data_IF_335701556623
#
_entry.id   IF_335701556623
#
_cell.length_a   1.000
_cell.length_b   1.000
_cell.length_c   1.000
_cell.angle_alpha   90.00
_cell.angle_beta   90.00
_cell.angle_gamma   90.00
#
_symmetry.space_group_name_H-M   'P 1'
#
loop_
_entity.id
_entity.type
_entity.pdbx_description
1 polymer ?
#
# COMPACT_ATOMS: atom_id res chain seq x y z
N UNK A 1 -10.24 24.06 -33.44
CA UNK A 1 -11.10 24.22 -32.13
C UNK A 1 -11.30 22.83 -32.17
N UNK A 2 -11.07 22.48 -30.72
CA UNK A 2 -11.35 20.67 -30.39
C UNK A 2 -12.80 20.74 -29.98
N UNK A 3 -13.14 19.25 -29.75
CA UNK A 3 -14.29 19.13 -28.78
C UNK A 3 -13.69 18.64 -27.69
N UNK A 4 -14.36 19.51 -26.57
CA UNK A 4 -14.13 19.03 -25.18
C UNK A 4 -15.23 18.06 -24.72
N UNK A 5 -14.62 17.00 -24.45
CA UNK A 5 -15.36 15.57 -23.39
C UNK A 5 -15.83 15.88 -21.93
N UNK A 6 -16.99 16.27 -21.55
CA UNK A 6 -16.61 16.13 -20.07
C UNK A 6 -18.29 15.39 -19.35
N UNK A 7 -18.11 14.37 -19.12
CA UNK A 7 -19.54 14.11 -19.00
C UNK A 7 -19.80 13.98 -16.86
N UNK A 8 -20.26 14.21 -16.57
CA UNK A 8 -20.92 14.15 -14.50
C UNK A 8 -22.34 13.25 -14.73
N UNK A 9 -21.64 12.09 -13.63
CA UNK A 9 -22.71 11.54 -12.79
C UNK A 9 -22.85 11.35 -11.49
N UNK A 10 -23.72 11.97 -11.58
CA UNK A 10 -24.21 11.74 -9.91
C UNK A 10 -24.80 10.53 -9.52
N UNK A 11 -24.08 9.75 -8.52
CA UNK A 11 -23.99 8.34 -8.16
C UNK A 11 -25.25 8.39 -6.84
N UNK A 12 -24.74 9.41 -5.86
CA UNK A 12 -25.62 9.29 -4.58
C UNK A 12 -25.91 10.79 -4.31
N UNK A 13 -26.65 11.14 -2.97
CA UNK A 13 -26.71 12.53 -2.65
C UNK A 13 -25.20 12.96 -2.52
N UNK A 14 -25.04 13.84 -2.88
CA UNK A 14 -23.82 14.81 -2.36
C UNK A 14 -22.53 13.80 -3.60
N UNK A 15 -22.56 13.10 -4.12
CA UNK A 15 -21.52 12.50 -5.08
C UNK A 15 -21.53 12.85 -6.58
N UNK A 16 -20.51 13.18 -6.92
CA UNK A 16 -20.49 12.99 -8.42
C UNK A 16 -18.83 13.08 -9.03
N UNK A 17 -19.00 11.82 -9.82
CA UNK A 17 -18.02 11.48 -10.76
C UNK A 17 -18.06 12.33 -12.05
N UNK A 18 -16.79 13.02 -12.02
CA UNK A 18 -16.26 13.46 -13.45
C UNK A 18 -15.77 12.88 -14.66
N UNK A 19 -15.80 12.49 -15.69
CA UNK A 19 -15.26 11.91 -16.67
C UNK A 19 -14.82 13.29 -17.64
N UNK A 20 -13.45 13.10 -17.84
CA UNK A 20 -12.99 14.40 -18.50
C UNK A 20 -11.40 13.96 -19.47
N UNK A 21 -11.31 14.44 -20.40
CA UNK A 21 -10.14 14.29 -21.28
C UNK A 21 -8.89 14.01 -20.21
N UNK A 22 -8.79 14.63 -19.40
CA UNK A 22 -7.89 14.92 -18.45
C UNK A 22 -7.86 13.10 -17.42
N UNK A 23 -8.98 12.69 -17.38
CA UNK A 23 -9.36 11.22 -16.36
C UNK A 23 -10.22 11.49 -15.63
N UNK A 24 -10.97 10.18 -15.03
CA UNK A 24 -12.09 10.42 -14.12
C UNK A 24 -11.21 11.50 -13.04
N UNK A 25 -12.35 11.70 -12.12
CA UNK A 25 -12.11 12.70 -10.84
C UNK A 25 -13.84 12.31 -10.64
N UNK A 26 -13.62 12.31 -8.75
CA UNK A 26 -14.46 11.80 -7.95
C UNK A 26 -14.71 13.40 -7.02
N UNK A 27 -16.13 13.76 -6.69
CA UNK A 27 -16.55 14.67 -6.48
C UNK A 27 -17.38 14.45 -5.32
N UNK A 28 -17.71 14.95 -4.09
CA UNK A 28 -17.90 14.93 -3.35
C UNK A 28 -18.19 15.60 -2.36
N UNK A 29 -19.21 16.19 -1.40
CA UNK A 29 -19.27 17.48 -0.11
C UNK A 29 -20.89 18.02 -0.63
N UNK A 30 -21.31 18.41 0.88
CA UNK A 30 -22.72 18.87 1.05
C UNK A 30 -22.89 20.28 0.44
N UNK A 31 -24.02 20.69 -0.11
CA UNK A 31 -24.11 22.17 -0.08
C UNK A 31 -23.56 23.46 0.26
N UNK A 32 -22.38 23.87 -0.37
CA UNK A 32 -21.80 24.55 0.12
C UNK A 32 -20.43 24.33 0.60
N UNK A 33 -19.96 23.22 0.75
CA UNK A 33 -18.49 22.20 0.82
C UNK A 33 -18.41 21.19 -0.12
N UNK A 34 -17.29 21.44 -1.16
CA UNK A 34 -17.07 20.41 -1.98
C UNK A 34 -15.31 19.93 -2.02
N UNK A 35 -15.46 18.50 -1.89
CA UNK A 35 -14.26 17.78 -2.43
C UNK A 35 -13.89 17.50 -3.84
N UNK A 36 -13.15 17.43 -4.42
CA UNK A 36 -12.66 16.90 -5.70
C UNK A 36 -10.80 16.11 -6.44
N UNK A 37 -10.85 14.95 -6.47
CA UNK A 37 -9.86 14.33 -6.47
C UNK A 37 -10.11 13.75 -7.57
N UNK A 38 -8.78 13.50 -8.25
CA UNK A 38 -8.57 13.24 -9.61
C UNK A 38 -7.51 12.08 -9.85
N UNK A 39 -7.22 11.21 -11.04
CA UNK A 39 -6.41 10.24 -11.00
C UNK A 39 -4.40 11.12 -11.00
N UNK A 40 -4.61 12.18 -10.91
CA UNK A 40 -3.02 12.01 -10.36
C UNK A 40 -2.80 13.12 -9.07
N UNK A 41 -3.81 12.52 -8.25
CA UNK A 41 -3.67 13.12 -7.07
C UNK A 41 -3.74 14.14 -6.34
N UNK A 42 -4.41 15.25 -7.50
CA UNK A 42 -4.49 16.51 -7.14
C UNK A 42 -5.86 16.71 -6.01
N UNK A 43 -5.89 16.65 -4.93
CA UNK A 43 -7.17 17.37 -4.43
C UNK A 43 -7.53 18.39 -4.34
N UNK A 44 -8.54 18.88 -4.51
CA UNK A 44 -9.21 20.13 -4.65
C UNK A 44 -10.56 20.35 -3.34
N UNK A 45 -10.59 21.32 -2.41
CA UNK A 45 -11.68 21.79 -1.46
C UNK A 45 -11.81 22.98 -1.65
N UNK A 46 -13.67 23.24 -1.88
CA UNK A 46 -14.29 24.51 -2.32
C UNK A 46 -15.53 24.66 -1.44
N UNK A 47 -15.54 25.53 -0.86
CA UNK A 47 -16.14 26.03 0.40
C UNK A 47 -16.91 27.27 -0.23
N UNK A 48 -18.10 27.15 -0.32
CA UNK A 48 -19.00 28.42 -0.68
C UNK A 48 -20.10 28.79 0.32
N UNK A 49 -21.16 29.57 0.07
CA UNK A 49 -22.18 30.08 1.08
C UNK A 49 -23.30 29.76 -0.38
N UNK A 50 -24.70 28.90 0.40
CA UNK A 50 -25.79 28.31 -0.71
C UNK A 50 -26.56 29.40 -1.24
N UNK A 51 -26.71 29.70 -2.21
CA UNK A 51 -27.34 30.33 -2.66
C UNK A 51 -26.75 31.84 -3.01
N UNK A 52 -26.00 31.98 -2.74
CA UNK A 52 -25.61 33.20 -3.06
C UNK A 52 -24.45 33.36 -4.34
N UNK A 53 -24.03 32.18 -4.72
CA UNK A 53 -23.03 32.23 -6.08
C UNK A 53 -21.65 32.73 -5.23
N UNK A 54 -21.36 33.07 -4.08
CA UNK A 54 -20.29 32.60 -3.68
C UNK A 54 -19.36 31.94 -2.91
N UNK A 55 -18.18 31.10 -3.67
CA UNK A 55 -17.74 30.15 -3.53
C UNK A 55 -15.75 30.51 -3.21
N UNK A 56 -15.03 30.18 -2.38
CA UNK A 56 -13.75 29.77 -2.44
C UNK A 56 -13.10 28.91 -2.70
N UNK A 57 -12.30 28.40 -3.72
CA UNK A 57 -12.01 27.07 -3.84
C UNK A 57 -9.79 27.21 -3.79
N UNK A 58 -9.81 26.08 -3.20
CA UNK A 58 -8.24 26.22 -2.34
C UNK A 58 -7.53 24.55 -2.73
N UNK A 59 -6.47 24.80 -3.16
CA UNK A 59 -5.81 23.11 -3.25
C UNK A 59 -5.53 23.43 -1.66
N UNK A 60 -5.69 22.47 -0.62
CA UNK A 60 -5.78 22.81 0.71
C UNK A 60 -4.41 20.97 1.13
N UNK A 61 -3.60 21.67 1.64
CA UNK A 61 -3.07 21.14 2.03
C UNK A 61 -2.90 20.19 3.68
N UNK A 62 -4.06 19.55 3.79
CA UNK A 62 -4.28 19.05 5.31
C UNK A 62 -3.58 17.77 5.75
N UNK A 63 -2.97 17.26 4.65
CA UNK A 63 -2.44 15.61 5.07
C UNK A 63 -0.88 16.07 5.08
N UNK A 64 -0.27 17.32 4.77
CA UNK A 64 0.81 17.88 5.36
C UNK A 64 0.86 17.70 7.36
N UNK A 65 -0.26 18.10 7.40
CA UNK A 65 -0.50 18.17 8.89
C UNK A 65 -0.48 16.65 9.48
N UNK A 66 -1.03 15.67 8.69
CA UNK A 66 -1.31 14.34 9.33
C UNK A 66 0.11 13.52 9.05
N UNK A 67 0.63 13.94 7.76
CA UNK A 67 1.83 13.13 7.61
C UNK A 67 3.25 13.40 8.69
N UNK A 68 2.87 14.31 9.73
CA UNK A 68 3.66 14.89 10.61
C UNK A 68 3.69 13.75 11.58
N UNK A 69 2.31 13.21 12.07
CA UNK A 69 2.45 12.20 13.13
C UNK A 69 2.23 10.87 12.33
N UNK A 70 2.71 10.42 10.90
CA UNK A 70 2.81 9.18 10.32
C UNK A 70 3.98 8.62 9.46
N UNK A 71 5.12 9.59 10.04
CA UNK A 71 6.88 8.90 9.59
C UNK A 71 7.29 8.22 10.41
N UNK A 72 7.68 7.12 10.39
CA UNK A 72 9.08 6.51 10.79
C UNK A 72 10.37 7.01 9.56
N UNK A 73 11.15 6.76 10.37
CA UNK A 73 12.54 7.42 9.98
C UNK A 73 13.54 6.35 9.17
N UNK A 74 13.20 5.29 8.36
CA UNK A 74 13.67 4.21 7.75
C UNK A 74 14.39 4.34 6.45
N UNK A 75 14.34 5.73 5.75
CA UNK A 75 15.21 5.61 4.44
C UNK A 75 15.88 5.82 4.38
N UNK A 76 16.68 6.43 5.94
CA UNK A 76 18.17 6.82 5.93
C UNK A 76 19.26 5.34 5.37
N UNK A 77 19.07 4.41 5.64
CA UNK A 77 20.03 3.36 5.49
C UNK A 77 20.46 2.82 4.07
N UNK A 78 19.53 2.79 3.25
CA UNK A 78 20.21 2.15 1.85
C UNK A 78 20.54 3.39 1.17
N UNK A 79 20.06 4.68 0.99
CA UNK A 79 20.39 5.87 0.55
C UNK A 79 21.82 6.21 1.09
N UNK A 80 22.17 5.87 1.99
CA UNK A 80 23.73 5.94 2.94
C UNK A 80 24.84 5.08 2.10
N UNK A 81 24.37 4.17 1.98
CA UNK A 81 24.68 3.16 1.35
C UNK A 81 25.14 3.25 -0.26
N UNK A 82 24.27 3.49 -1.24
CA UNK A 82 23.83 3.50 -2.65
C UNK A 82 24.50 5.45 -2.88
N UNK A 83 24.78 6.27 -1.86
CA UNK A 83 25.88 7.75 -1.94
C UNK A 83 26.92 7.04 -1.69
N UNK A 84 27.16 6.16 -1.54
CA UNK A 84 28.88 5.62 -0.68
C UNK A 84 29.04 4.94 -2.29
N UNK A 85 28.51 3.78 -3.15
CA UNK A 85 28.65 3.23 -3.96
C UNK A 85 29.03 4.62 -5.44
N UNK A 86 28.25 5.47 -4.92
CA UNK A 86 28.29 6.77 -6.21
C UNK A 86 29.13 7.43 -6.21
N UNK A 87 30.04 7.66 -4.78
CA UNK A 87 30.78 8.36 -4.81
C UNK A 87 32.53 7.91 -5.29
N UNK A 88 32.37 6.77 -5.97
CA UNK A 88 33.04 6.19 -6.93
C UNK A 88 34.60 6.10 -6.18
N UNK A 89 34.29 6.13 -4.69
CA UNK A 89 36.03 6.34 -4.08
C UNK A 89 36.38 4.49 -4.05
N UNK A 90 35.54 3.70 -3.88
CA UNK A 90 35.78 2.31 -3.51
C UNK A 90 36.91 1.15 -4.52
N UNK A 91 37.36 0.91 -4.04
CA UNK A 91 38.42 -0.20 -4.57
C UNK A 91 37.22 -1.62 -4.71
N UNK A 92 38.12 -2.01 -6.43
CA UNK A 92 36.95 -3.07 -6.98
C UNK A 92 36.80 -4.03 -5.67
N UNK A 93 37.51 -4.36 -4.53
CA UNK A 93 37.07 -5.72 -3.73
C UNK A 93 36.16 -4.87 -2.95
N UNK A 94 36.12 -3.82 -2.68
CA UNK A 94 35.13 -3.49 -1.51
C UNK A 94 33.60 -3.50 -2.00
N UNK A 95 34.06 -2.52 -3.54
CA UNK A 95 32.86 -2.79 -4.50
C UNK A 95 32.09 -4.00 -4.65
N UNK A 96 32.99 -5.05 -4.71
CA UNK A 96 32.07 -6.35 -4.48
C UNK A 96 31.47 -6.71 -3.44
N UNK A 97 32.07 -6.45 -2.04
CA UNK A 97 31.60 -6.85 -0.90
C UNK A 97 30.04 -6.31 -0.54
N UNK A 98 30.30 -5.00 -1.10
CA UNK A 98 29.17 -3.90 -0.75
C UNK A 98 27.87 -4.29 -1.70
N UNK A 99 28.45 -4.98 -2.92
CA UNK A 99 27.12 -5.29 -4.02
C UNK A 99 26.38 -6.66 -3.20
N UNK A 100 27.26 -7.41 -2.42
CA UNK A 100 26.98 -8.79 -1.70
C UNK A 100 26.08 -8.01 -0.38
N UNK A 101 26.10 -7.46 0.37
CA UNK A 101 26.06 -6.93 1.28
C UNK A 101 24.43 -6.15 1.30
N UNK A 102 24.29 -5.51 -0.05
CA UNK A 102 23.40 -4.97 -0.58
C UNK A 102 22.06 -5.78 -1.04
N UNK A 103 22.56 -7.28 -1.88
CA UNK A 103 21.79 -8.22 -2.10
C UNK A 103 21.50 -8.95 -1.02
N UNK A 104 21.87 -9.59 0.11
CA UNK A 104 21.33 -10.42 1.30
C UNK A 104 20.78 -9.63 1.90
N UNK A 105 20.96 -8.06 2.17
CA UNK A 105 19.66 -6.98 2.98
C UNK A 105 18.55 -6.80 2.15
N UNK A 106 19.13 -7.46 0.74
CA UNK A 106 17.36 -7.12 -0.09
C UNK A 106 16.74 -8.31 0.04
N UNK A 107 17.07 -9.41 0.42
CA UNK A 107 16.71 -10.78 0.25
C UNK A 107 15.95 -10.81 1.59
N UNK A 108 17.03 -10.48 2.46
CA UNK A 108 16.35 -10.22 4.11
C UNK A 108 15.05 -9.43 4.33
N UNK A 109 15.01 -8.27 3.44
CA UNK A 109 14.48 -6.91 3.35
C UNK A 109 12.81 -7.32 3.18
N UNK A 110 12.68 -8.42 1.80
CA UNK A 110 11.47 -8.97 1.01
C UNK A 110 11.07 -9.98 2.02
N UNK A 111 11.94 -10.88 3.06
CA UNK A 111 11.22 -12.04 3.86
C UNK A 111 10.98 -11.09 4.96
N UNK A 112 11.08 -10.05 5.60
CA UNK A 112 10.94 -9.39 6.94
C UNK A 112 10.34 -8.18 6.93
N UNK A 113 9.57 -7.65 5.65
CA UNK A 113 8.91 -6.02 5.75
C UNK A 113 7.82 -5.86 6.23
N UNK A 114 7.15 -7.36 6.67
CA UNK A 114 6.18 -7.31 7.95
C UNK A 114 6.70 -6.68 9.07
N UNK A 115 8.25 -6.45 9.51
CA UNK A 115 8.67 -6.20 10.66
C UNK A 115 8.82 -4.44 10.70
N UNK A 116 9.10 -4.00 9.47
CA UNK A 116 8.42 -2.56 9.61
C UNK A 116 7.59 -2.19 9.81
N UNK A 117 7.50 -0.92 10.89
CA UNK A 117 6.13 -0.04 11.33
C UNK A 117 5.76 0.79 11.31
N UNK A 118 5.16 1.41 10.76
CA UNK A 118 4.72 3.02 10.82
C UNK A 118 4.04 3.32 11.80
N UNK A 119 3.94 4.81 12.38
CA UNK A 119 3.36 5.00 13.56
C UNK A 119 1.95 4.63 13.81
N UNK A 120 1.08 4.59 14.98
CA UNK A 120 -0.14 4.41 15.24
C UNK A 120 -0.94 5.87 15.02
N UNK A 121 -2.04 5.73 13.95
CA UNK A 121 -2.18 7.56 13.95
C UNK A 121 -3.82 7.32 14.96
N UNK A 122 -3.58 8.09 16.00
CA UNK A 122 -4.42 7.91 17.43
C UNK A 122 -5.53 9.86 16.98
N UNK A 123 -6.66 8.97 16.13
CA UNK A 123 -7.32 9.94 15.60
C UNK A 123 -8.08 10.84 16.56
N UNK A 124 -8.83 10.40 17.97
CA UNK A 124 -9.20 10.94 18.95
C UNK A 124 -8.11 12.35 19.06
N UNK A 125 -6.83 12.01 19.22
CA UNK A 125 -5.91 13.15 19.41
C UNK A 125 -6.26 14.42 18.67
N UNK A 126 -6.22 13.58 17.04
CA UNK A 126 -6.24 14.57 15.82
C UNK A 126 -7.69 15.25 16.50
N UNK A 127 -8.55 14.52 16.17
CA UNK A 127 -9.83 15.54 16.53
C UNK A 127 -9.83 16.46 17.43
N UNK A 128 -9.21 15.97 18.79
CA UNK A 128 -9.07 17.27 19.89
C UNK A 128 -8.27 18.35 19.68
N UNK A 129 -7.33 18.26 18.90
CA UNK A 129 -6.53 19.31 18.54
C UNK A 129 -7.17 19.91 17.21
N UNK A 130 -7.90 19.61 16.48
CA UNK A 130 -8.65 20.29 15.55
C UNK A 130 -9.49 21.16 15.80
N UNK A 131 -9.51 22.68 15.92
CA UNK A 131 -10.62 23.73 16.12
C UNK A 131 -10.94 24.22 14.95
N UNK A 132 -12.03 25.61 15.29
CA UNK A 132 -12.71 26.06 14.29
C UNK A 132 -12.13 27.39 13.71
N UNK A 133 -10.42 27.76 14.26
CA UNK A 133 -10.13 29.18 14.08
C UNK A 133 -9.47 29.11 12.37
N UNK A 134 -9.03 27.94 11.69
CA UNK A 134 -8.68 27.86 10.33
C UNK A 134 -9.28 27.62 9.82
N UNK A 135 -9.54 27.11 8.53
CA UNK A 135 -10.30 26.19 7.58
C UNK A 135 -10.02 25.18 7.34
N UNK A 136 -8.21 24.84 7.49
CA UNK A 136 -7.90 23.70 7.92
C UNK A 136 -7.60 22.92 8.77
N UNK A 137 -7.57 23.77 9.98
CA UNK A 137 -8.02 23.26 11.35
C UNK A 137 -9.14 22.41 11.41
N UNK A 138 -10.41 23.17 10.97
CA UNK A 138 -11.59 22.72 10.75
C UNK A 138 -11.77 21.13 9.99
N UNK A 139 -11.26 21.46 9.05
CA UNK A 139 -11.41 20.26 7.42
C UNK A 139 -10.92 18.77 8.36
N UNK A 140 -9.81 19.33 9.27
CA UNK A 140 -8.80 18.15 9.84
C UNK A 140 -10.20 17.34 11.03
N UNK A 141 -10.62 18.25 11.38
CA UNK A 141 -11.33 17.63 12.93
C UNK A 141 -12.75 17.30 12.23
N UNK A 142 -13.43 17.72 11.32
CA UNK A 142 -14.25 17.17 10.60
C UNK A 142 -14.19 15.81 10.13
N UNK A 143 -12.83 15.55 9.36
CA UNK A 143 -12.46 14.32 8.55
C UNK A 143 -12.06 13.32 9.64
N UNK A 144 -11.73 14.08 11.06
CA UNK A 144 -11.33 12.62 12.26
C UNK A 144 -12.95 12.45 13.21
N UNK A 145 -13.94 12.93 12.78
CA UNK A 145 -15.19 12.84 13.33
C UNK A 145 -15.66 11.49 12.13
N UNK A 146 -15.42 12.23 10.80
CA UNK A 146 -15.89 11.04 9.87
C UNK A 146 -15.30 9.66 10.23
N UNK A 147 -13.91 9.30 10.08
CA UNK A 147 -12.90 8.71 10.47
C UNK A 147 -13.31 7.39 12.03
N UNK A 148 -13.84 8.09 12.61
CA UNK A 148 -14.32 7.96 14.10
C UNK A 148 -15.63 7.21 13.99
N UNK A 149 -16.23 7.96 13.36
CA UNK A 149 -17.65 7.22 12.92
C UNK A 149 -17.88 6.34 11.97
N UNK A 150 -16.48 5.58 11.10
CA UNK A 150 -16.66 4.43 10.38
C UNK A 150 -16.76 4.50 9.25
N UNK A 151 -17.40 5.94 8.40
CA UNK A 151 -16.96 6.74 7.26
C UNK A 151 -16.40 6.01 6.23
N UNK A 152 -16.70 5.27 5.42
CA UNK A 152 -15.55 4.32 4.52
C UNK A 152 -15.28 5.33 3.59
N UNK A 153 -15.85 6.39 3.27
CA UNK A 153 -15.22 7.72 2.15
C UNK A 153 -13.94 7.99 2.89
N UNK A 154 -14.38 8.08 3.69
CA UNK A 154 -12.88 9.20 4.84
C UNK A 154 -12.16 7.67 5.11
N UNK A 155 -12.17 7.01 5.30
CA UNK A 155 -10.88 5.50 5.58
C UNK A 155 -10.55 6.15 3.62
N UNK A 156 -11.15 5.30 2.70
CA UNK A 156 -10.03 5.31 1.35
C UNK A 156 -9.54 6.82 1.44
N UNK A 157 -10.21 7.87 1.38
CA UNK A 157 -9.51 9.42 1.29
C UNK A 157 -8.28 9.20 1.85
N UNK A 158 -8.38 8.94 3.52
CA UNK A 158 -7.12 9.03 4.47
C UNK A 158 -5.94 7.70 3.66
N UNK A 159 -6.27 6.83 3.38
CA UNK A 159 -5.40 6.13 2.31
C UNK A 159 -4.70 6.12 1.31
N UNK A 160 -6.03 7.16 0.31
CA UNK A 160 -5.30 7.50 -0.59
C UNK A 160 -4.42 8.74 -0.73
N UNK A 161 -4.48 9.73 0.13
CA UNK A 161 -3.64 10.61 0.66
C UNK A 161 -2.56 10.79 1.21
N UNK A 162 -2.41 9.64 2.62
CA UNK A 162 -1.37 9.02 3.12
C UNK A 162 -0.35 8.08 2.33
N UNK A 163 -1.14 7.28 1.39
CA UNK A 163 -0.20 6.11 0.65
C UNK A 163 0.43 5.53 1.44
N UNK A 164 -0.13 4.75 2.27
CA UNK A 164 0.52 4.02 3.39
C UNK A 164 1.82 2.91 2.95
N UNK A 165 1.57 2.64 1.30
CA UNK A 165 2.15 1.53 0.54
C UNK A 165 3.28 1.87 -0.50
N UNK A 166 3.34 3.48 -0.10
CA UNK A 166 4.23 4.12 -1.28
C UNK A 166 5.76 3.77 -1.20
N UNK A 167 6.17 2.84 -0.19
CA UNK A 167 7.29 2.28 -0.01
C UNK A 167 7.15 0.86 0.16
N UNK A 168 6.15 0.44 -0.32
CA UNK A 168 5.83 -0.60 -0.46
C UNK A 168 6.09 -1.30 -2.27
N UNK A 169 6.31 -0.35 -3.10
CA UNK A 169 6.08 0.04 -4.23
C UNK A 169 6.81 -0.69 -4.88
N UNK A 170 8.70 -0.66 -4.20
CA UNK A 170 9.70 -1.34 -4.47
C UNK A 170 9.86 -2.21 -4.36
N UNK A 171 8.58 -3.54 -3.96
CA UNK A 171 8.57 -5.06 -4.17
C UNK A 171 7.83 -4.81 -5.25
N UNK A 172 7.38 -4.14 -5.99
CA UNK A 172 6.76 -4.69 -7.04
C UNK A 172 5.16 -4.73 -6.98
N UNK A 173 4.24 -3.99 -6.26
CA UNK A 173 3.07 -4.08 -6.48
C UNK A 173 2.42 -3.04 -6.58
N UNK A 174 1.40 -2.75 -7.66
CA UNK A 174 0.14 -1.63 -7.53
C UNK A 174 -0.60 -1.82 -6.48
N UNK A 175 -1.10 -0.82 -6.01
CA UNK A 175 -1.83 -1.65 -4.57
C UNK A 175 -3.54 -0.68 -5.22
N UNK A 176 -4.86 -1.61 -4.64
CA UNK A 176 -5.70 -1.57 -4.99
C UNK A 176 -6.85 -1.28 -4.10
N UNK A 177 -7.38 -0.21 -3.64
CA UNK A 177 -7.72 -0.18 -1.99
C UNK A 177 -9.54 -0.12 -2.47
N UNK A 178 -10.19 -0.59 -1.80
CA UNK A 178 -11.61 -0.67 -1.78
C UNK A 178 -12.08 -1.38 -0.86
N UNK A 179 -13.91 -0.81 -0.57
CA UNK A 179 -14.87 -1.68 -0.05
C UNK A 179 -15.28 -2.71 -0.31
N UNK A 180 -15.79 -3.99 0.27
CA UNK A 180 -16.35 -4.95 -0.38
C UNK A 180 -17.86 -4.86 -0.58
N UNK A 181 -18.07 -6.36 -0.60
CA UNK A 181 -19.30 -6.35 -1.15
C UNK A 181 -20.60 -6.60 0.50
N UNK A 182 -19.36 -6.80 1.53
CA UNK A 182 -19.83 -7.18 2.91
C UNK A 182 -19.22 -6.07 4.04
N UNK A 183 -18.71 -4.74 3.42
CA UNK A 183 -18.59 -3.57 3.72
C UNK A 183 -17.32 -3.73 4.91
N UNK A 184 -16.21 -4.54 4.37
CA UNK A 184 -14.52 -4.66 5.03
C UNK A 184 -13.89 -3.51 3.94
N UNK A 185 -12.76 -3.11 4.90
CA UNK A 185 -11.44 -2.82 3.82
C UNK A 185 -10.92 -3.90 3.12
N UNK A 186 -11.21 -3.91 2.02
CA UNK A 186 -10.25 -5.06 0.69
C UNK A 186 -9.08 -4.31 0.38
N UNK A 187 -8.48 -4.77 0.15
CA UNK A 187 -6.75 -4.67 -0.53
C UNK A 187 -6.38 -5.59 -1.43
N UNK A 188 -5.90 -5.35 -2.38
CA UNK A 188 -5.46 -6.24 -3.52
C UNK A 188 -4.58 -5.61 -4.01
N UNK A 189 -2.92 -6.22 -4.20
CA UNK A 189 -1.85 -6.34 -4.40
C UNK A 189 -1.38 -7.09 -5.88
N UNK A 190 -0.79 -6.57 -6.61
CA UNK A 190 -0.22 -7.21 -7.66
C UNK A 190 0.90 -7.71 -7.32
N UNK A 191 1.75 -8.72 -7.54
CA UNK A 191 2.62 -9.79 -7.36
C UNK A 191 3.81 -10.29 -8.06
N UNK A 192 4.62 -9.03 -8.90
CA UNK A 192 5.24 -9.11 -9.79
C UNK A 192 7.05 -9.78 -9.52
N UNK A 193 6.41 -11.21 -8.94
CA UNK A 193 7.79 -12.21 -8.54
C UNK A 193 8.54 -12.52 -9.15
N UNK A 194 8.32 -12.20 -10.33
CA UNK A 194 9.66 -12.10 -11.58
C UNK A 194 10.54 -10.69 -11.42
N UNK A 195 10.00 -9.97 -11.41
CA UNK A 195 10.98 -8.67 -11.11
C UNK A 195 11.76 -8.64 -9.52
N UNK A 196 11.11 -8.99 -8.22
CA UNK A 196 10.69 -8.80 -7.21
C UNK A 196 12.12 -10.00 -6.45
N UNK A 197 11.66 -11.25 -7.06
CA UNK A 197 12.79 -12.06 -6.54
C UNK A 197 13.26 -12.35 -7.40
N UNK A 198 14.84 -12.65 -7.17
CA UNK A 198 16.04 -13.12 -7.86
C UNK A 198 16.00 -14.50 -8.38
N UNK A 199 16.33 -14.49 -9.32
CA UNK A 199 16.73 -16.09 -10.23
C UNK A 199 18.27 -16.72 -10.05
N UNK A 200 18.91 -15.96 -9.29
CA UNK A 200 20.27 -16.16 -9.13
C UNK A 200 20.51 -16.38 -7.42
N UNK A 201 21.59 -17.12 -7.07
CA UNK A 201 22.40 -16.85 -5.81
C UNK A 201 23.63 -16.47 -5.98
N UNK A 202 24.17 -15.00 -5.40
CA UNK A 202 25.43 -14.81 -5.21
C UNK A 202 26.11 -15.27 -3.75
N UNK A 203 27.45 -15.48 -4.20
CA UNK A 203 28.02 -16.43 -2.68
C UNK A 203 29.64 -15.94 -3.77
N UNK A 204 30.73 -14.76 -2.21
CA UNK A 204 32.08 -14.08 -2.97
C UNK A 204 32.66 -15.48 -2.35
N UNK A 205 33.83 -15.51 -3.42
CA UNK A 205 34.76 -16.85 -3.24
C UNK A 205 35.80 -15.95 -2.41
N UNK A 206 36.91 -17.20 -1.87
CA UNK A 206 37.90 -16.61 -1.06
C UNK A 206 38.62 -15.76 -1.85
N UNK A 207 38.60 -15.64 -3.30
CA UNK A 207 39.27 -15.01 -4.10
C UNK A 207 38.74 -13.65 -4.09
N UNK A 208 37.87 -13.30 -3.49
CA UNK A 208 37.17 -11.85 -3.78
C UNK A 208 36.54 -11.95 -4.89
N UNK A 209 36.35 -12.66 -5.98
CA UNK A 209 35.50 -13.07 -7.41
C UNK A 209 33.78 -13.32 -6.83
N UNK A 210 33.02 -12.47 -7.17
CA UNK A 210 31.39 -13.37 -7.27
C UNK A 210 31.34 -14.55 -8.21
N UNK A 211 30.76 -15.53 -7.07
CA UNK A 211 30.03 -16.43 -7.91
C UNK A 211 28.37 -16.25 -8.02
N UNK A 212 28.11 -16.66 -9.14
CA UNK A 212 26.40 -16.06 -9.32
C UNK A 212 25.91 -17.62 -9.81
N UNK A 213 25.18 -17.82 -9.46
CA UNK A 213 24.53 -19.79 -9.89
C UNK A 213 22.78 -19.56 -9.77
N UNK A 214 22.17 -20.43 -11.14
CA UNK A 214 20.46 -20.45 -10.66
C UNK A 214 20.39 -20.76 -9.15
N UNK A 215 19.60 -20.03 -8.74
CA UNK A 215 18.92 -20.59 -7.89
C UNK A 215 17.41 -22.06 -8.08
N UNK A 216 18.09 -22.81 -6.91
CA UNK A 216 16.63 -23.84 -7.53
C UNK A 216 15.50 -23.32 -7.45
N UNK A 217 14.63 -23.98 -7.88
CA UNK A 217 12.98 -23.82 -7.94
C UNK A 217 12.06 -23.98 -6.88
N UNK A 218 12.61 -24.86 -6.03
CA UNK A 218 12.18 -24.45 -4.42
C UNK A 218 12.64 -23.32 -3.52
N UNK A 219 14.25 -23.42 -3.90
CA UNK A 219 14.82 -22.02 -3.06
C UNK A 219 13.18 -20.91 -3.17
N UNK A 220 13.45 -20.37 -4.60
CA UNK A 220 12.81 -19.29 -5.76
C UNK A 220 11.44 -19.35 -5.37
N UNK A 221 10.86 -20.45 -5.28
CA UNK A 221 9.17 -20.39 -5.00
C UNK A 221 8.97 -20.26 -3.50
N UNK A 222 10.33 -20.73 -2.26
CA UNK A 222 9.80 -20.38 -0.97
C UNK A 222 9.86 -18.83 -0.83
N UNK A 223 10.83 -17.94 -1.61
CA UNK A 223 11.29 -16.92 -1.40
C UNK A 223 10.25 -15.91 -1.44
N UNK A 224 9.61 -16.54 -2.98
CA UNK A 224 8.38 -15.83 -3.48
C UNK A 224 7.14 -16.12 -2.56
N UNK A 225 6.49 -17.05 -1.79
CA UNK A 225 6.37 -17.20 -0.77
C UNK A 225 5.96 -16.26 0.48
N UNK A 226 7.57 -16.46 0.77
CA UNK A 226 8.06 -15.39 2.00
C UNK A 226 8.04 -13.89 2.04
N UNK A 227 7.99 -13.87 0.56
CA UNK A 227 7.70 -11.92 0.16
C UNK A 227 6.18 -12.22 0.43
N UNK A 228 5.45 -12.55 -0.39
CA UNK A 228 3.62 -12.04 -0.74
C UNK A 228 3.12 -12.65 1.04
N UNK A 229 3.39 -13.47 1.64
CA UNK A 229 3.16 -13.14 3.11
C UNK A 229 3.31 -12.04 3.57
N UNK A 230 4.73 -11.71 3.66
CA UNK A 230 5.25 -10.96 4.73
C UNK A 230 4.79 -9.44 4.47
N UNK A 231 4.71 -9.17 3.04
CA UNK A 231 4.09 -7.83 2.66
C UNK A 231 2.56 -7.84 2.64
N UNK A 232 1.70 -9.28 2.45
CA UNK A 232 0.35 -9.15 2.93
C UNK A 232 -0.40 -9.37 4.68
N UNK A 233 1.06 -9.38 5.59
CA UNK A 233 0.80 -8.60 6.72
C UNK A 233 1.60 -7.66 7.25
N UNK A 234 2.56 -6.58 6.54
CA UNK A 234 2.73 -5.10 6.38
C UNK A 234 1.78 -4.63 6.00
N UNK A 235 0.86 -4.53 4.71
CA UNK A 235 -0.36 -3.99 4.48
C UNK A 235 -1.37 -4.05 5.32
N UNK A 236 -1.87 -5.14 6.19
CA UNK A 236 -2.62 -5.33 7.45
C UNK A 236 -1.79 -4.63 8.48
N UNK A 237 -0.94 -4.32 8.90
CA UNK A 237 -0.12 -3.35 9.92
C UNK A 237 -0.35 -2.11 9.80
N UNK A 238 -0.19 -1.87 8.27
CA UNK A 238 -0.23 -0.31 8.09
C UNK A 238 -1.36 0.05 8.14
N UNK A 239 -2.60 -0.55 7.41
CA UNK A 239 -4.05 -0.04 7.81
C UNK A 239 -4.50 -0.01 8.87
N UNK A 240 -4.15 -1.38 9.86
CA UNK A 240 -4.60 -0.67 11.58
C UNK A 240 -3.78 0.00 12.09
N UNK A 241 -2.72 0.61 11.60
CA UNK A 241 -2.19 1.40 11.98
C UNK A 241 -2.75 2.96 11.75
N UNK A 242 -3.21 3.11 10.10
CA UNK A 242 -3.96 4.26 10.22
C UNK A 242 -5.13 4.49 10.31
N UNK A 243 -6.18 3.04 10.36
CA UNK A 243 -7.84 3.20 10.30
C UNK A 243 -8.08 2.59 11.66
N UNK A 244 -9.14 3.09 12.51
CA UNK A 244 -9.64 2.46 13.03
C UNK A 244 -10.51 1.39 12.95
N UNK A 245 -10.13 0.24 11.90
CA UNK A 245 -10.82 -0.58 11.50
C UNK A 245 -10.97 -2.08 12.00
N UNK A 246 -12.39 -2.76 12.02
CA UNK A 246 -11.75 -4.13 12.84
C UNK A 246 -11.37 -5.17 11.91
N UNK A 247 -11.85 -5.24 10.43
CA UNK A 247 -11.53 -6.51 9.53
C UNK A 247 -11.23 -5.89 8.05
N UNK A 248 -9.87 -6.67 7.43
CA UNK A 248 -9.74 -6.19 6.46
C UNK A 248 -9.68 -7.59 5.44
N UNK A 249 -9.22 -7.48 4.24
CA UNK A 249 -9.67 -8.52 3.32
C UNK A 249 -8.07 -8.37 2.38
N UNK A 250 -7.28 -8.96 2.32
CA UNK A 250 -6.14 -8.74 1.38
C UNK A 250 -5.52 -9.96 0.23
N UNK A 251 -6.19 -9.78 -0.89
CA UNK A 251 -5.60 -10.28 -1.86
C UNK A 251 -4.17 -10.40 -2.63
N UNK A 252 -3.63 -11.33 -2.96
CA UNK A 252 -2.62 -11.05 -3.52
C UNK A 252 -2.19 -12.06 -4.67
N UNK A 253 -2.42 -10.63 -6.06
CA UNK A 253 -2.83 -11.32 -7.38
C UNK A 253 -1.40 -11.10 -7.92
N UNK A 254 -1.45 -12.14 -9.41
CA UNK A 254 -0.18 -12.56 -10.48
C UNK A 254 -0.79 -12.55 -11.66
N UNK A 255 -0.44 -11.92 -12.78
CA UNK A 255 -1.24 -11.68 -13.94
C UNK A 255 -0.29 -13.28 -14.35
N UNK A 256 -0.76 -13.97 -14.96
CA UNK A 256 -0.83 -15.35 -15.09
C UNK A 256 -1.65 -15.73 -16.90
N UNK A 257 -1.14 -16.30 -17.91
CA UNK A 257 -1.48 -17.04 -18.85
C UNK A 257 -2.68 -18.01 -18.74
N UNK A 258 -3.56 -17.90 -18.66
CA UNK A 258 -4.80 -18.86 -18.61
C UNK A 258 -4.75 -19.57 -19.83
N UNK A 259 -4.16 -21.02 -20.01
CA UNK A 259 -4.63 -21.97 -21.05
C UNK A 259 -5.50 -22.05 -22.02
N UNK A 260 -6.74 -22.01 -21.08
CA UNK A 260 -7.79 -22.26 -21.71
C UNK A 260 -8.60 -21.15 -22.58
N UNK A 261 -8.14 -19.65 -21.97
CA UNK A 261 -8.56 -18.54 -22.65
C UNK A 261 -7.23 -18.12 -23.73
N UNK A 262 -6.16 -18.64 -23.55
CA UNK A 262 -4.95 -17.81 -24.31
C UNK A 262 -4.75 -16.52 -23.76
N UNK A 263 -5.16 -15.82 -22.78
CA UNK A 263 -4.92 -14.38 -22.56
C UNK A 263 -4.59 -14.47 -20.76
N UNK A 264 -3.69 -13.29 -20.54
CA UNK A 264 -3.51 -13.03 -19.16
C UNK A 264 -4.22 -12.58 -18.17
N UNK A 265 -4.55 -13.05 -17.31
CA UNK A 265 -5.52 -13.19 -16.23
C UNK A 265 -5.15 -12.84 -14.85
N UNK A 266 -5.60 -11.66 -14.08
CA UNK A 266 -5.14 -11.82 -12.59
C UNK A 266 -5.54 -13.09 -11.90
N UNK A 267 -4.64 -13.61 -11.37
CA UNK A 267 -4.69 -15.06 -10.25
C UNK A 267 -4.57 -14.53 -9.27
N UNK A 268 -5.74 -14.54 -8.38
CA UNK A 268 -5.18 -14.67 -6.73
C UNK A 268 -4.28 -15.48 -6.00
N UNK A 269 -3.35 -15.62 -5.35
CA UNK A 269 -2.03 -16.76 -4.81
C UNK A 269 -2.87 -16.66 -3.33
N UNK A 270 -2.99 -15.79 -2.86
CA UNK A 270 -3.07 -15.72 -1.51
C UNK A 270 -4.70 -15.02 -1.25
N UNK A 271 -5.52 -15.27 -0.11
CA UNK A 271 -6.75 -14.47 -0.15
C UNK A 271 -6.79 -14.37 1.78
N UNK A 272 -6.65 -13.69 2.70
CA UNK A 272 -6.73 -13.45 3.94
C UNK A 272 -7.81 -12.71 4.72
N UNK A 273 -8.51 -12.96 5.42
CA UNK A 273 -9.20 -12.43 6.66
C UNK A 273 -8.40 -11.60 7.84
N UNK A 274 -7.89 -10.70 8.08
CA UNK A 274 -7.25 -10.10 9.25
C UNK A 274 -8.33 -9.44 10.30
N UNK A 275 -8.64 -10.10 11.29
CA UNK A 275 -9.42 -9.32 12.19
C UNK A 275 -8.37 -8.66 13.33
N UNK A 276 -8.21 -7.27 13.66
CA UNK A 276 -7.78 -6.45 14.61
C UNK A 276 -7.27 -7.02 15.56
N UNK A 277 -8.30 -7.19 16.34
CA UNK A 277 -8.19 -8.20 18.17
C UNK A 277 -7.20 -9.36 17.98
N UNK A 278 -7.38 -10.26 16.74
CA UNK A 278 -6.55 -11.85 17.08
C UNK A 278 -4.86 -10.69 16.32
N UNK A 279 -5.07 -10.19 14.95
CA UNK A 279 -3.79 -9.51 14.82
C UNK A 279 -2.81 -9.00 15.76
N UNK A 280 -3.48 -7.73 16.46
CA UNK A 280 -2.94 -6.88 17.41
C UNK A 280 -2.10 -7.84 18.56
N UNK A 281 -2.51 -9.46 18.73
CA UNK A 281 -1.80 -10.12 19.94
C UNK A 281 -0.56 -10.75 19.36
N UNK A 282 -0.46 -11.10 17.51
CA UNK A 282 0.89 -11.54 17.31
C UNK A 282 2.06 -10.93 17.87
N UNK A 283 3.10 -11.82 18.16
CA UNK A 283 4.85 -11.01 18.32
C UNK A 283 5.41 -10.85 16.74
N UNK A 284 5.55 -9.54 16.18
CA UNK A 284 5.70 -9.71 14.78
C UNK A 284 7.33 -10.08 14.72
N UNK A 285 7.55 -9.57 16.05
CA UNK A 285 9.61 -9.91 15.54
C UNK A 285 9.97 -11.70 15.46
N UNK A 286 9.00 -12.06 16.12
CA UNK A 286 9.40 -13.78 16.16
C UNK A 286 8.26 -14.68 15.03
N UNK A 287 7.29 -14.29 14.75
CA UNK A 287 6.46 -14.90 13.77
C UNK A 287 7.16 -15.53 12.54
N UNK A 288 6.96 -16.10 11.64
CA UNK A 288 6.79 -16.50 10.72
C UNK A 288 5.58 -16.10 9.71
N UNK A 289 5.40 -15.19 8.70
CA UNK A 289 4.30 -14.65 8.33
C UNK A 289 3.31 -15.73 7.98
N UNK A 290 3.94 -16.52 6.57
CA UNK A 290 3.49 -17.75 5.97
C UNK A 290 2.99 -19.05 6.96
N UNK A 291 3.28 -19.00 8.16
CA UNK A 291 3.08 -20.12 9.04
C UNK A 291 1.92 -19.16 9.92
N UNK A 292 2.14 -17.86 10.59
CA UNK A 292 1.23 -17.21 10.94
C UNK A 292 -0.44 -17.12 10.50
N UNK A 293 -0.43 -17.42 8.96
CA UNK A 293 -1.80 -17.04 8.67
C UNK A 293 -2.51 -18.48 8.90
N UNK A 294 -2.56 -19.61 9.70
CA UNK A 294 -2.96 -20.45 10.35
C UNK A 294 -3.82 -19.96 11.59
N UNK A 295 -3.80 -18.54 11.83
CA UNK A 295 -4.19 -18.21 13.14
C UNK A 295 -5.76 -16.97 12.37
N UNK A 296 -5.63 -17.45 11.21
CA UNK A 296 -6.49 -16.43 10.45
C UNK A 296 -7.59 -17.26 9.09
N UNK A 297 -8.32 -16.55 9.03
CA UNK A 297 -9.39 -17.32 7.63
C UNK A 297 -8.25 -17.14 6.34
N UNK A 298 -7.84 -17.85 5.71
CA UNK A 298 -7.12 -17.87 4.49
C UNK A 298 -7.15 -18.62 3.41
N UNK A 299 -6.73 -18.46 2.33
CA UNK A 299 -6.89 -19.29 1.31
C UNK A 299 -5.03 -19.26 0.44
N UNK A 300 -4.90 -20.30 0.23
CA UNK A 300 -3.12 -20.57 0.05
C UNK A 300 -2.82 -22.02 -0.37
N UNK A 301 -2.81 -22.49 -1.50
CA UNK A 301 -2.10 -23.34 -2.03
C UNK A 301 -0.63 -23.05 -2.61
N UNK A 302 0.70 -23.91 -1.46
CA UNK A 302 2.14 -23.75 -1.56
C UNK A 302 2.64 -25.37 -1.74
N UNK A 303 3.45 -25.73 -2.66
CA UNK A 303 3.99 -26.97 -3.12
C UNK A 303 5.53 -26.37 -3.62
N UNK A 304 6.22 -26.82 -2.51
CA UNK A 304 7.87 -26.51 -2.88
C UNK A 304 8.14 -26.62 -4.09
N UNK A 305 8.47 -27.83 -4.87
CA UNK A 305 8.62 -27.90 -6.41
C UNK A 305 7.63 -26.48 -7.21
N UNK A 306 5.70 -26.59 -6.97
CA UNK A 306 5.15 -26.05 -7.85
C UNK A 306 5.21 -24.23 -7.76
N UNK A 307 5.22 -23.91 -6.67
CA UNK A 307 5.41 -22.85 -6.15
C UNK A 307 3.74 -22.51 -5.41
N UNK A 308 3.07 -21.21 -5.51
CA UNK A 308 1.82 -20.88 -5.40
C UNK A 308 0.79 -21.21 -6.37
N UNK A 309 -0.21 -21.44 -6.49
CA UNK A 309 -1.17 -22.06 -7.05
C UNK A 309 -2.51 -21.20 -7.18
N UNK A 310 -2.87 -20.43 -8.16
CA UNK A 310 -3.96 -19.93 -8.21
C UNK A 310 -5.58 -20.39 -6.86
N UNK A 311 -5.81 -19.93 -5.82
CA UNK A 311 -6.83 -20.04 -5.53
C UNK A 311 -8.38 -18.98 -5.26
N UNK A 312 -9.41 -19.29 -5.22
CA UNK A 312 -10.37 -18.46 -4.78
C UNK A 312 -9.98 -17.41 -3.86
N UNK A 313 -10.55 -15.89 -3.94
CA UNK A 313 -10.61 -15.08 -3.25
C UNK A 313 -11.59 -15.20 -2.00
N UNK A 314 -11.15 -14.86 -1.17
CA UNK A 314 -12.39 -14.76 0.52
C UNK A 314 -13.04 -13.71 -0.23
N UNK A 315 -14.65 -13.69 0.98
CA UNK A 315 -15.03 -13.09 0.65
C UNK A 315 -15.70 -11.88 1.95
#
# INVERSE_FOLDING_TARGET
MGFNFRKSINIAKGIRVNFSKSGPSVSFGKTGMRFSVNTKGQARGTVGIPGSGVHYRKQVNIFSAIKRFFKSDENITKEKLEERLAEGHLDPSETVLTQQQLFENYIERIKNVHKEVDETLDWKEIQSQGDDSTPESKMLKELAELVLAGDDEAYLTVVEEMRPFDDLTEFGSDFEVGITVDDYMGVTFNVHSDSVVPSEVRTVLKSGKVSEKPMTMTMRNALVRDYITSTTFRVARDLFALLPIDRIVINAEESMLNPATGHEEDMTLLSVIFHREQFGKLNFDGIVPWEALSNFEHAMDFKPRKGLSPVLPLK
#
